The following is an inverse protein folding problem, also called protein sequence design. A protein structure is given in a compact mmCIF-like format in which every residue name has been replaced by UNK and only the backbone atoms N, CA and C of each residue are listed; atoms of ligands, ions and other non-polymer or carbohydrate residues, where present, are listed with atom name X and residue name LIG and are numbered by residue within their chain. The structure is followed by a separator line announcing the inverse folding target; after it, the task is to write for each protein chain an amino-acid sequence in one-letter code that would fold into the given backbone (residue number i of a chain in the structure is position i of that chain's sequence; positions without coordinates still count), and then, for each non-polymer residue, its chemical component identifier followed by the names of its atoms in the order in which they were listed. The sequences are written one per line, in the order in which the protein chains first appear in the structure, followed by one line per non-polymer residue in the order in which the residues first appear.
data_IF_788159997208
#
_entry.id   IF_788159997208
#
_cell.length_a   1.000
_cell.length_b   1.000
_cell.length_c   1.000
_cell.angle_alpha   90.00
_cell.angle_beta   90.00
_cell.angle_gamma   90.00
#
_symmetry.space_group_name_H-M   'P 1'
#
loop_
_entity.id
_entity.type
_entity.pdbx_description
1 polymer ?
#
# COMPACT_ATOMS: atom_id res chain seq x y z
N UNK A 1 17.48 -4.43 20.46
CA UNK A 1 16.92 -5.04 18.85
C UNK A 1 17.76 -3.85 17.79
N UNK A 2 18.96 -4.61 17.27
CA UNK A 2 19.15 -3.77 15.88
C UNK A 2 18.68 -4.42 14.88
N UNK A 3 18.10 -3.20 14.32
CA UNK A 3 17.82 -3.35 12.37
C UNK A 3 18.21 -2.29 11.52
N UNK A 4 18.74 -3.01 10.83
CA UNK A 4 19.50 -1.90 9.45
C UNK A 4 19.09 -2.91 8.30
N UNK A 5 18.47 -1.83 8.29
CA UNK A 5 17.86 -1.91 6.33
C UNK A 5 19.10 -1.61 5.19
N UNK A 6 19.69 -2.29 4.61
CA UNK A 6 20.54 -1.98 3.59
C UNK A 6 20.47 -2.73 2.14
N UNK A 7 20.42 -1.76 1.33
CA UNK A 7 20.26 -2.60 0.02
C UNK A 7 21.73 -2.74 -0.43
N UNK A 8 22.16 -3.94 -0.86
CA UNK A 8 23.53 -4.25 -1.64
C UNK A 8 23.96 -4.02 -2.36
N UNK A 9 24.79 -3.19 -2.76
CA UNK A 9 25.19 -2.57 -3.81
C UNK A 9 26.34 -3.95 -4.68
N UNK A 10 26.76 -4.57 -3.69
CA UNK A 10 27.75 -6.02 -3.79
C UNK A 10 27.35 -7.22 -3.02
N UNK A 11 27.67 -8.08 -3.90
CA UNK A 11 27.62 -9.68 -3.13
C UNK A 11 28.08 -9.52 -1.95
N UNK A 12 28.91 -9.19 -1.00
CA UNK A 12 28.96 -9.19 0.34
C UNK A 12 28.44 -7.56 1.33
N UNK A 13 28.30 -7.90 2.15
CA UNK A 13 28.00 -6.79 3.18
C UNK A 13 28.77 -7.20 4.36
N UNK A 14 29.39 -5.70 4.93
CA UNK A 14 30.00 -6.23 6.29
C UNK A 14 29.70 -5.30 7.35
N UNK A 15 29.35 -5.31 8.77
CA UNK A 15 28.32 -4.59 9.52
C UNK A 15 29.42 -4.80 11.15
N UNK A 16 29.26 -3.45 11.75
CA UNK A 16 30.14 -3.88 12.99
C UNK A 16 29.19 -3.83 13.64
N UNK A 17 29.52 -4.65 14.61
CA UNK A 17 28.26 -5.05 15.86
C UNK A 17 28.60 -4.51 16.82
N UNK A 18 27.66 -3.43 17.45
CA UNK A 18 28.07 -2.75 19.23
C UNK A 18 28.59 -3.55 19.88
N UNK A 19 29.67 -2.73 21.00
CA UNK A 19 30.11 -3.76 22.07
C UNK A 19 28.99 -4.29 22.66
N UNK A 20 27.90 -4.10 23.26
CA UNK A 20 27.06 -4.50 23.78
C UNK A 20 26.52 -5.51 23.68
N UNK A 21 26.69 -6.03 22.39
CA UNK A 21 26.64 -7.71 21.48
C UNK A 21 27.65 -8.29 21.26
N UNK A 22 28.92 -7.98 21.83
CA UNK A 22 29.72 -8.92 22.05
C UNK A 22 30.19 -9.65 22.67
N UNK A 23 30.13 -11.11 22.96
CA UNK A 23 30.06 -12.41 23.51
C UNK A 23 28.76 -12.72 23.64
N UNK A 24 27.70 -12.79 22.91
CA UNK A 24 26.31 -13.18 23.28
C UNK A 24 26.14 -13.68 21.39
N UNK A 25 25.28 -14.71 21.55
CA UNK A 25 24.73 -14.92 20.43
C UNK A 25 23.82 -14.46 19.54
N UNK A 26 24.10 -14.33 18.92
CA UNK A 26 23.30 -12.87 17.47
C UNK A 26 22.50 -14.04 16.69
N UNK A 27 21.00 -13.88 16.53
CA UNK A 27 20.32 -14.46 15.26
C UNK A 27 20.22 -13.20 13.95
N UNK A 28 20.65 -13.67 12.83
CA UNK A 28 20.52 -12.59 11.76
C UNK A 28 19.70 -13.65 11.08
N UNK A 29 18.54 -12.47 10.75
CA UNK A 29 17.54 -13.40 9.48
C UNK A 29 17.27 -11.95 8.47
N UNK A 30 17.74 -12.23 6.94
CA UNK A 30 17.66 -11.66 6.18
C UNK A 30 16.64 -11.89 5.19
N UNK A 31 16.10 -11.27 5.03
CA UNK A 31 15.04 -11.34 3.60
C UNK A 31 14.31 -10.57 2.76
N UNK A 32 14.63 -10.06 1.78
CA UNK A 32 14.27 -9.31 0.80
C UNK A 32 12.84 -8.41 0.87
N UNK A 33 12.97 -6.86 1.10
CA UNK A 33 11.70 -6.34 1.40
C UNK A 33 10.74 -6.74 0.83
N UNK A 34 10.75 -7.30 -0.63
CA UNK A 34 9.64 -7.30 -2.05
C UNK A 34 9.56 -9.13 -1.86
N UNK A 35 10.31 -9.71 -1.29
CA UNK A 35 9.82 -11.32 -0.83
C UNK A 35 8.98 -11.56 -0.63
N UNK A 36 7.46 -11.53 -1.51
CA UNK A 36 6.36 -11.82 -0.87
C UNK A 36 5.58 -11.03 -1.24
N UNK A 37 5.76 -9.67 -1.72
CA UNK A 37 5.22 -8.94 -2.67
C UNK A 37 5.58 -9.05 -3.99
N UNK A 38 4.98 -10.58 -4.31
CA UNK A 38 4.13 -10.32 -5.25
C UNK A 38 4.05 -9.31 -6.17
N UNK A 39 4.77 -8.34 -7.12
CA UNK A 39 4.39 -7.62 -8.08
C UNK A 39 2.59 -7.84 -8.55
N UNK A 40 1.69 -7.38 -7.66
CA UNK A 40 0.68 -7.31 -7.92
C UNK A 40 0.82 -6.57 -8.92
N UNK A 41 0.69 -6.84 -9.82
CA UNK A 41 0.64 -5.81 -11.21
C UNK A 41 -0.19 -4.33 -11.34
N UNK A 42 0.43 -3.46 -10.72
CA UNK A 42 0.21 -2.44 -10.63
C UNK A 42 -1.17 -2.45 -10.98
N UNK A 43 -2.73 -3.06 -10.34
CA UNK A 43 -3.71 -3.04 -11.31
C UNK A 43 -4.17 -1.72 -10.97
N UNK A 44 -3.84 -0.56 -11.90
CA UNK A 44 -4.38 0.08 -12.78
C UNK A 44 -5.84 -0.09 -13.18
N UNK A 45 -6.66 -0.77 -11.97
CA UNK A 45 -7.83 -1.03 -12.17
C UNK A 45 -8.85 0.59 -12.29
N UNK A 46 -8.66 0.42 -13.39
CA UNK A 46 -9.55 2.03 -13.73
C UNK A 46 -11.48 1.64 -13.30
N UNK A 47 -11.27 2.38 -12.32
CA UNK A 47 -12.69 2.06 -11.53
C UNK A 47 -13.12 2.68 -12.18
N UNK A 48 -14.16 2.15 -13.60
CA UNK A 48 -15.27 2.95 -14.65
C UNK A 48 -16.23 2.50 -13.46
N UNK A 49 -16.73 3.80 -13.09
CA UNK A 49 -18.25 3.76 -13.09
C UNK A 49 -19.20 4.57 -14.22
N UNK A 50 -20.15 4.13 -14.35
CA UNK A 50 -20.90 4.38 -15.35
C UNK A 50 -21.49 5.77 -14.92
N UNK A 51 -21.66 6.87 -15.08
CA UNK A 51 -21.84 8.10 -15.10
C UNK A 51 -23.70 7.95 -16.09
N UNK A 52 -24.93 7.66 -15.37
CA UNK A 52 -25.77 8.03 -16.02
C UNK A 52 -26.27 9.35 -15.99
N UNK A 53 -25.85 10.18 -16.97
CA UNK A 53 -26.75 11.64 -17.07
C UNK A 53 -28.14 11.78 -17.70
N UNK A 54 -28.68 12.00 -16.73
CA UNK A 54 -30.50 12.29 -17.04
C UNK A 54 -29.84 13.64 -17.29
N UNK A 55 -30.58 14.36 -18.59
CA UNK A 55 -31.15 15.39 -18.79
C UNK A 55 -32.58 16.09 -17.80
N UNK A 56 -31.97 16.69 -16.94
CA UNK A 56 -32.81 17.39 -16.40
C UNK A 56 -33.50 18.24 -16.73
N UNK A 57 -33.17 19.21 -17.75
CA UNK A 57 -33.21 20.51 -18.37
C UNK A 57 -34.87 20.65 -17.86
N UNK A 58 -35.60 20.03 -18.20
CA UNK A 58 -37.49 20.29 -18.05
C UNK A 58 -37.48 19.93 -16.62
N UNK A 59 -37.22 19.28 -15.60
CA UNK A 59 -37.42 18.26 -14.41
C UNK A 59 -37.41 19.57 -13.68
N UNK A 60 -38.87 19.88 -13.09
CA UNK A 60 -39.01 20.99 -11.95
C UNK A 60 -39.63 20.03 -11.02
N UNK A 61 -38.46 19.55 -9.46
CA UNK A 61 -38.79 18.96 -8.28
C UNK A 61 -40.63 19.41 -8.07
N UNK A 62 -41.78 18.71 -8.15
CA UNK A 62 -43.21 18.93 -7.26
C UNK A 62 -42.79 18.71 -5.87
N UNK A 63 -43.04 19.31 -5.14
CA UNK A 63 -43.17 19.66 -4.15
C UNK A 63 -44.40 18.91 -2.93
N UNK A 64 -45.28 19.72 -3.52
CA UNK A 64 -46.86 18.93 -3.60
C UNK A 64 -47.12 17.82 -3.90
N UNK A 65 -46.97 17.06 -4.82
CA UNK A 65 -46.84 15.92 -5.08
C UNK A 65 -45.98 14.49 -3.98
N UNK A 66 -44.82 15.12 -3.65
CA UNK A 66 -43.86 14.32 -2.62
C UNK A 66 -44.29 14.41 -1.09
N UNK A 67 -45.66 15.72 -0.76
CA UNK A 67 -46.17 15.62 0.15
C UNK A 67 -47.43 15.00 0.16
N UNK A 68 -48.12 14.51 -0.58
CA UNK A 68 -49.50 13.50 -0.55
C UNK A 68 -49.01 12.20 -0.27
N UNK A 69 -49.31 12.24 1.07
CA UNK A 69 -49.26 10.83 2.01
C UNK A 69 -50.47 10.83 2.31
#
# INVERSE_FOLDING_TARGET
MIRTLVTPDKQSISFDIPKDYVGKQIEVIAFAKDEGISKEQSANKKVSFTVLHVDAKDYKFNRDEANER
#
